data_IF_282878118524
#
_entry.id   IF_282878118524
#
_cell.length_a   1.000
_cell.length_b   1.000
_cell.length_c   1.000
_cell.angle_alpha   90.00
_cell.angle_beta   90.00
_cell.angle_gamma   90.00
#
_symmetry.space_group_name_H-M   'P 1'
#
loop_
_entity.id
_entity.type
_entity.pdbx_description
1 polymer ?
#
# COMPACT_ATOMS: atom_id res chain seq x y z
N UNK A 1 23.40 4.82 -35.59
CA UNK A 1 22.08 4.56 -35.58
C UNK A 1 21.79 5.07 -34.19
N UNK A 2 20.51 6.26 -33.79
CA UNK A 2 19.98 6.84 -32.25
C UNK A 2 19.19 5.36 -31.99
N UNK A 3 19.16 5.98 -30.76
CA UNK A 3 18.03 4.72 -29.93
C UNK A 3 16.90 4.76 -30.18
N UNK A 4 16.29 5.79 -30.94
CA UNK A 4 15.03 5.70 -31.59
C UNK A 4 15.06 4.92 -32.64
N UNK A 5 16.00 4.24 -33.42
CA UNK A 5 16.39 3.36 -34.29
C UNK A 5 17.36 2.04 -34.23
N UNK A 6 17.15 1.85 -32.73
CA UNK A 6 18.07 0.28 -32.62
C UNK A 6 19.14 0.28 -32.13
N UNK A 7 20.14 1.76 -32.25
CA UNK A 7 21.48 2.36 -31.79
C UNK A 7 21.42 2.29 -30.46
N UNK A 8 23.03 1.89 -29.95
CA UNK A 8 23.55 2.05 -28.51
C UNK A 8 23.56 3.39 -27.87
N UNK A 9 24.17 4.23 -28.78
CA UNK A 9 24.97 5.19 -28.38
C UNK A 9 24.74 6.73 -28.31
N UNK A 10 23.88 6.97 -29.27
CA UNK A 10 23.03 8.51 -29.49
C UNK A 10 21.55 8.67 -29.07
N UNK A 11 21.43 9.27 -28.44
CA UNK A 11 20.05 9.64 -28.33
C UNK A 11 19.75 11.08 -29.07
N UNK A 12 18.61 11.04 -29.39
CA UNK A 12 17.89 12.45 -30.11
C UNK A 12 17.78 13.40 -28.78
N UNK A 13 18.27 14.77 -28.33
CA UNK A 13 18.57 15.46 -27.87
C UNK A 13 17.31 16.40 -28.38
N UNK A 14 15.73 16.17 -27.60
CA UNK A 14 15.08 17.13 -27.23
C UNK A 14 14.59 17.92 -25.95
N UNK A 15 15.53 19.56 -25.77
CA UNK A 15 15.27 19.96 -24.91
C UNK A 15 13.92 20.46 -24.40
N UNK A 16 13.28 20.25 -25.39
CA UNK A 16 11.77 21.18 -24.81
C UNK A 16 11.10 19.50 -24.28
N UNK A 17 11.27 18.69 -25.00
CA UNK A 17 10.09 17.29 -24.29
C UNK A 17 11.15 17.10 -22.63
N UNK A 18 12.33 16.72 -23.04
CA UNK A 18 12.88 16.26 -21.64
C UNK A 18 12.41 17.52 -20.63
N UNK A 19 12.55 19.20 -20.61
CA UNK A 19 12.02 19.84 -19.78
C UNK A 19 10.78 19.96 -19.29
N UNK A 20 10.23 19.51 -20.82
CA UNK A 20 8.55 18.98 -19.96
C UNK A 20 8.28 17.99 -18.97
N UNK A 21 9.04 16.63 -19.33
CA UNK A 21 9.11 15.57 -18.52
C UNK A 21 9.59 15.94 -17.05
N UNK A 22 10.42 16.28 -17.19
CA UNK A 22 11.38 16.76 -15.78
C UNK A 22 10.34 18.18 -15.13
N UNK A 23 9.58 18.83 -15.29
CA UNK A 23 8.33 19.68 -14.83
C UNK A 23 7.83 18.63 -14.26
N UNK A 24 7.23 17.71 -15.38
CA UNK A 24 5.82 16.64 -14.48
C UNK A 24 6.40 15.97 -13.27
N UNK A 25 7.84 15.69 -13.46
CA UNK A 25 8.36 14.98 -12.15
C UNK A 25 8.09 15.85 -10.89
N UNK A 26 8.36 16.83 -10.86
CA UNK A 26 9.22 18.35 -9.77
C UNK A 26 7.75 17.98 -9.33
N UNK A 27 6.26 18.45 -10.18
CA UNK A 27 5.43 18.32 -9.63
C UNK A 27 4.90 16.99 -8.91
N UNK A 28 5.10 15.75 -9.25
CA UNK A 28 4.42 14.71 -8.96
C UNK A 28 4.84 14.87 -7.30
N UNK A 29 6.64 15.11 -7.37
CA UNK A 29 7.31 15.12 -6.05
C UNK A 29 6.97 15.77 -5.15
N UNK A 30 6.18 16.96 -5.36
CA UNK A 30 5.90 18.07 -4.96
C UNK A 30 4.40 18.05 -3.95
N UNK A 31 3.51 17.44 -5.25
CA UNK A 31 2.58 16.51 -4.41
C UNK A 31 2.79 15.42 -3.56
N UNK A 32 3.50 14.57 -4.03
CA UNK A 32 3.72 13.01 -3.12
C UNK A 32 4.11 14.01 -1.67
N UNK A 33 5.19 14.85 -1.46
CA UNK A 33 5.73 15.51 -0.39
C UNK A 33 4.37 16.12 0.24
N UNK A 34 3.49 16.80 -0.69
CA UNK A 34 2.32 17.62 0.17
C UNK A 34 1.30 16.55 0.76
N UNK A 35 1.15 15.53 0.60
CA UNK A 35 0.81 14.68 0.82
C UNK A 35 1.15 13.82 2.28
N UNK A 36 1.92 13.77 2.05
CA UNK A 36 2.89 13.26 3.46
C UNK A 36 3.14 14.48 4.57
N UNK A 37 2.75 15.83 4.45
CA UNK A 37 2.58 16.93 5.33
C UNK A 37 1.17 17.06 5.84
N UNK A 38 0.35 16.99 4.44
CA UNK A 38 -1.04 17.80 4.73
C UNK A 38 -1.88 16.73 5.09
N UNK A 39 -1.92 15.26 5.10
CA UNK A 39 -2.77 14.45 5.11
C UNK A 39 -3.07 13.89 6.77
N UNK A 40 -3.66 13.70 7.21
CA UNK A 40 -3.94 13.03 8.52
C UNK A 40 -3.08 11.56 9.31
N UNK A 41 -2.52 11.22 9.88
CA UNK A 41 -2.48 9.95 10.07
C UNK A 41 -2.62 8.81 9.84
N UNK A 42 -4.16 8.98 10.11
CA UNK A 42 -4.76 7.70 10.15
C UNK A 42 -5.03 7.47 8.43
N UNK A 43 -4.74 8.23 7.39
CA UNK A 43 -4.80 8.06 6.10
C UNK A 43 -3.31 7.62 5.77
N UNK A 44 -2.57 8.18 6.25
CA UNK A 44 -1.07 7.46 6.21
C UNK A 44 -0.79 6.55 6.74
N UNK A 45 -1.52 5.73 7.84
CA UNK A 45 -0.84 4.41 8.40
C UNK A 45 -1.01 3.19 7.36
N UNK A 46 -2.01 3.29 6.68
CA UNK A 46 -2.23 2.27 5.38
C UNK A 46 -1.46 1.79 4.48
N UNK A 47 -0.65 3.18 4.42
CA UNK A 47 0.48 3.20 2.97
C UNK A 47 2.24 3.12 3.91
N UNK A 48 1.87 3.34 5.28
CA UNK A 48 2.63 2.83 5.61
C UNK A 48 2.93 1.50 5.45
N UNK A 49 2.03 0.83 5.89
CA UNK A 49 1.65 -0.85 6.59
C UNK A 49 2.00 -1.35 5.12
N UNK A 50 1.88 -0.72 3.77
CA UNK A 50 1.60 -1.38 2.45
C UNK A 50 3.37 -0.88 2.10
N UNK A 51 4.33 0.10 2.48
CA UNK A 51 5.29 0.11 2.37
C UNK A 51 6.34 -0.30 3.08
N UNK A 52 5.95 -1.19 4.28
CA UNK A 52 6.51 -2.04 4.90
C UNK A 52 7.00 -1.07 6.48
N UNK A 53 6.47 -0.06 6.39
CA UNK A 53 6.92 0.95 7.61
C UNK A 53 6.23 0.22 8.85
N UNK A 54 7.17 0.46 10.18
CA UNK A 54 6.55 0.11 11.37
C UNK A 54 5.91 1.34 11.96
N UNK A 55 4.24 1.11 12.23
CA UNK A 55 3.92 1.78 12.65
C UNK A 55 3.51 2.29 14.05
N UNK A 56 3.94 0.67 14.94
CA UNK A 56 4.13 0.71 16.55
C UNK A 56 4.94 2.15 16.61
N UNK A 57 5.88 2.86 15.99
CA UNK A 57 6.67 4.38 16.27
C UNK A 57 5.85 5.61 16.41
N UNK A 58 6.92 6.45 16.84
CA UNK A 58 6.10 7.80 17.19
C UNK A 58 5.68 8.23 15.56
N UNK A 59 4.53 9.61 15.32
CA UNK A 59 4.18 9.78 13.79
C UNK A 59 5.02 10.69 13.50
N UNK A 60 6.01 11.21 13.99
CA UNK A 60 7.37 11.83 13.20
C UNK A 60 8.28 11.12 12.38
N UNK A 61 8.42 10.02 13.00
CA UNK A 61 9.19 8.83 12.83
C UNK A 61 8.47 8.32 11.43
N UNK A 62 7.20 7.82 10.92
CA UNK A 62 5.95 7.24 10.34
C UNK A 62 6.67 8.50 9.42
N UNK A 63 5.88 9.78 9.38
CA UNK A 63 5.87 10.77 8.63
C UNK A 63 7.39 10.94 7.71
N UNK A 64 9.01 10.68 8.91
CA UNK A 64 9.90 10.64 8.12
C UNK A 64 10.43 9.93 6.99
N UNK A 65 9.89 8.19 7.72
CA UNK A 65 9.89 7.05 6.20
C UNK A 65 9.09 7.23 5.74
N UNK A 66 7.90 8.19 5.46
CA UNK A 66 6.80 7.85 4.20
C UNK A 66 7.72 9.09 3.54
N UNK A 67 7.98 10.06 4.15
CA UNK A 67 8.91 11.02 3.00
C UNK A 67 9.83 10.31 1.96
N UNK A 68 10.75 9.81 3.13
CA UNK A 68 11.79 8.74 1.64
C UNK A 68 11.33 7.84 1.39
N UNK A 69 10.47 7.32 0.92
CA UNK A 69 9.39 6.53 0.53
C UNK A 69 8.98 7.68 -1.00
N UNK A 70 8.18 8.41 -0.48
CA UNK A 70 7.73 9.39 -1.68
C UNK A 70 8.50 9.97 -2.57
N UNK A 71 9.70 10.48 -1.74
CA UNK A 71 10.64 10.74 -2.87
C UNK A 71 11.60 9.79 -3.54
N UNK A 72 11.65 8.29 -3.39
CA UNK A 72 12.19 7.63 -3.99
C UNK A 72 11.09 6.82 -5.06
N UNK A 73 9.58 6.80 -4.36
CA UNK A 73 8.69 5.77 -5.44
C UNK A 73 7.24 7.23 -5.35
N UNK A 74 7.68 8.07 -5.98
CA UNK A 74 6.84 9.05 -6.17
C UNK A 74 5.84 8.60 -6.59
N UNK A 75 5.57 8.04 -7.63
CA UNK A 75 4.13 7.49 -8.67
C UNK A 75 3.69 6.17 -7.79
N UNK A 76 3.91 5.43 -7.36
CA UNK A 76 3.76 4.86 -6.56
C UNK A 76 2.99 4.75 -5.37
N UNK A 77 4.12 5.99 -4.24
CA UNK A 77 3.45 6.44 -3.52
C UNK A 77 1.62 7.40 -3.53
N UNK A 78 1.89 7.98 -4.80
CA UNK A 78 0.74 8.75 -4.71
C UNK A 78 -0.25 7.84 -4.54
N UNK A 79 -0.27 6.61 -5.79
CA UNK A 79 -1.48 5.51 -6.40
C UNK A 79 -1.94 4.96 -5.52
N UNK A 80 -0.75 4.55 -4.19
CA UNK A 80 -1.06 3.56 -3.16
C UNK A 80 -2.52 4.21 -2.17
N UNK A 81 -2.78 5.56 -2.16
CA UNK A 81 -3.95 6.40 -1.49
C UNK A 81 -5.21 5.55 -2.33
N UNK A 82 -5.08 5.50 -3.36
CA UNK A 82 -6.47 5.43 -4.46
C UNK A 82 -6.75 3.65 -4.52
N UNK A 83 -5.58 3.10 -3.95
CA UNK A 83 -5.42 1.34 -4.24
C UNK A 83 -6.56 0.41 -3.39
N UNK A 84 -7.54 -0.35 -3.75
CA UNK A 84 -8.26 -0.95 -2.42
C UNK A 84 -7.61 -1.84 -1.68
N UNK A 85 -6.63 -2.86 -2.73
CA UNK A 85 -5.42 -3.22 -2.47
C UNK A 85 -5.19 -2.77 -0.92
N UNK A 86 -4.06 -1.53 -1.08
CA UNK A 86 -3.42 -0.94 -0.26
C UNK A 86 -4.57 -1.07 1.20
N UNK A 87 -5.55 -0.45 1.22
CA UNK A 87 -6.44 -0.20 2.20
C UNK A 87 -7.02 -1.21 2.40
N UNK A 88 -7.33 -2.36 2.08
CA UNK A 88 -7.43 -3.81 2.70
C UNK A 88 -6.95 -4.58 2.98
N UNK A 89 -5.43 -4.24 2.63
CA UNK A 89 -4.26 -4.84 3.35
C UNK A 89 -4.00 -4.38 4.44
N UNK A 90 -4.00 -2.98 4.89
CA UNK A 90 -3.66 -2.51 6.12
C UNK A 90 -4.85 -3.06 7.19
N UNK A 91 -6.56 -2.76 6.52
CA UNK A 91 -7.42 -3.12 8.14
C UNK A 91 -6.99 -4.49 7.99
N UNK A 92 -6.45 -6.17 7.03
CA UNK A 92 -6.14 -7.02 7.52
C UNK A 92 -5.03 -7.33 7.96
N UNK A 93 -3.87 -6.71 8.33
CA UNK A 93 -2.87 -6.31 8.97
C UNK A 93 -3.14 -5.25 10.67
N UNK A 94 -4.06 -4.92 10.36
CA UNK A 94 -4.75 -4.33 11.93
C UNK A 94 -5.21 -5.37 12.33
N UNK A 95 -6.62 -6.07 11.66
CA UNK A 95 -6.88 -7.15 12.83
C UNK A 95 -6.28 -8.35 13.02
N UNK A 96 -5.07 -8.69 12.26
CA UNK A 96 -4.13 -9.53 12.68
C UNK A 96 -3.28 -9.27 13.51
N UNK A 97 -3.19 -7.82 13.77
CA UNK A 97 -1.94 -7.17 15.40
C UNK A 97 -3.05 -7.03 16.26
N UNK A 98 -4.29 -6.86 16.22
CA UNK A 98 -5.25 -6.65 17.44
C UNK A 98 -6.02 -8.00 17.26
N UNK A 99 -5.78 -9.09 16.99
CA UNK A 99 -6.07 -10.61 17.34
C UNK A 99 -7.22 -10.85 16.69
N UNK A 100 -7.87 -9.91 15.91
CA UNK A 100 -9.33 -10.26 14.99
C UNK A 100 -9.10 -11.40 14.73
N UNK A 101 -8.12 -11.86 13.76
CA UNK A 101 -7.92 -13.18 12.82
C UNK A 101 -6.25 -13.43 13.45
N UNK A 102 -6.80 -14.75 12.79
CA UNK A 102 -5.08 -14.94 13.16
C UNK A 102 -5.18 -15.72 11.96
N UNK A 103 -3.85 -15.20 10.97
CA UNK A 103 -3.38 -15.24 9.50
C UNK A 103 -2.17 -16.48 9.62
N UNK A 104 -2.31 -17.77 9.53
CA UNK A 104 -1.53 -19.02 9.18
C UNK A 104 -0.56 -19.22 7.97
N UNK A 105 0.24 -20.13 7.96
CA UNK A 105 0.76 -20.44 6.34
C UNK A 105 -0.59 -21.13 5.68
N UNK A 106 -1.56 -21.89 5.94
CA UNK A 106 -2.28 -22.80 5.21
C UNK A 106 -3.94 -22.04 5.29
N UNK A 107 -3.66 -20.69 5.71
CA UNK A 107 -5.40 -19.62 5.63
C UNK A 107 -4.99 -18.74 6.59
N UNK A 108 -6.26 -18.39 6.49
CA UNK A 108 -6.80 -17.30 7.60
C UNK A 108 -8.25 -17.25 8.22
N UNK A 109 -7.64 -16.97 9.91
CA UNK A 109 -8.95 -17.95 10.52
C UNK A 109 -9.41 -16.99 11.57
N UNK A 110 -10.60 -16.70 12.25
CA UNK A 110 -11.21 -15.99 12.82
C UNK A 110 -10.46 -16.10 14.47
N UNK A 111 -9.91 -15.13 15.16
CA UNK A 111 -9.24 -15.33 16.24
C UNK A 111 -10.05 -16.08 17.47
N UNK A 112 -10.95 -15.55 18.17
CA UNK A 112 -11.78 -16.20 18.48
C UNK A 112 -12.23 -17.68 18.47
N UNK A 113 -12.87 -17.67 17.42
CA UNK A 113 -13.64 -19.30 16.88
C UNK A 113 -12.30 -20.17 16.31
N UNK A 114 -11.51 -19.81 15.81
CA UNK A 114 -10.82 -20.27 14.92
C UNK A 114 -11.66 -21.02 13.79
N UNK A 115 -12.44 -20.58 13.34
CA UNK A 115 -13.15 -20.55 12.20
C UNK A 115 -12.28 -20.06 10.84
N UNK A 116 -12.24 -20.90 9.97
CA UNK A 116 -11.80 -20.26 8.53
C UNK A 116 -12.38 -19.85 8.11
N UNK A 117 -11.72 -18.61 7.64
CA UNK A 117 -12.20 -17.54 6.19
C UNK A 117 -12.04 -17.76 5.35
N UNK A 118 -10.53 -17.97 4.60
CA UNK A 118 -9.87 -18.15 3.36
C UNK A 118 -8.80 -19.43 3.42
N UNK A 119 -8.69 -20.24 2.78
CA UNK A 119 -7.54 -21.79 2.68
C UNK A 119 -6.69 -20.79 1.96
N UNK A 120 -5.08 -21.09 2.35
CA UNK A 120 -4.12 -20.60 1.51
C UNK A 120 -3.87 -21.82 0.45
N UNK A 121 -3.67 -21.47 -0.96
CA UNK A 121 -3.04 -22.56 -1.52
C UNK A 121 -1.40 -22.64 -1.18
N UNK A 122 -1.47 -24.17 -1.51
CA UNK A 122 0.55 -24.61 -1.40
C UNK A 122 0.93 -23.21 -2.21
N UNK A 123 2.18 -22.90 -1.67
CA UNK A 123 3.39 -21.81 -2.08
C UNK A 123 2.29 -20.11 -2.59
N UNK A 124 1.30 -19.83 -1.81
CA UNK A 124 0.69 -18.85 -2.10
C UNK A 124 1.14 -18.36 -0.37
N UNK A 125 1.26 -16.57 0.12
CA UNK A 125 1.22 -15.76 1.33
C UNK A 125 -0.52 -16.00 1.58
N UNK A 126 -0.54 -16.30 2.50
CA UNK A 126 -2.09 -16.03 3.20
C UNK A 126 -2.51 -14.51 3.42
N UNK A 127 -1.72 -13.42 3.46
CA UNK A 127 -1.61 -11.94 3.91
C UNK A 127 -1.98 -11.59 2.32
N UNK A 128 -1.41 -12.30 1.36
CA UNK A 128 -2.08 -11.83 -0.03
C UNK A 128 -3.34 -12.10 -0.44
N UNK A 129 -3.46 -13.77 -0.58
CA UNK A 129 -4.79 -14.42 -0.65
C UNK A 129 -6.15 -13.71 0.16
N UNK A 130 -5.83 -13.19 1.39
CA UNK A 130 -6.28 -12.48 2.30
C UNK A 130 -7.58 -11.52 1.61
N UNK A 131 -6.27 -10.46 0.98
CA UNK A 131 -6.87 -9.07 0.29
C UNK A 131 -7.30 -9.45 -0.83
N UNK A 132 -6.75 -10.28 -1.36
CA UNK A 132 -7.46 -10.78 -2.77
C UNK A 132 -9.26 -11.02 -2.38
N UNK A 133 -8.93 -11.86 -1.74
CA UNK A 133 -10.91 -12.65 -1.40
C UNK A 133 -11.38 -11.74 -1.00
N UNK A 134 -10.68 -10.43 0.07
CA UNK A 134 -11.67 -9.50 0.64
C UNK A 134 -12.56 -8.51 -0.67
N UNK A 135 -11.51 -8.56 -1.57
CA UNK A 135 -11.63 -7.72 -2.64
C UNK A 135 -12.88 -8.68 -3.62
N UNK A 136 -13.03 -9.71 -3.44
CA UNK A 136 -14.73 -10.02 -4.05
C UNK A 136 -15.96 -9.71 -3.70
N UNK A 137 -17.17 -10.33 -3.81
CA UNK A 137 -18.09 -10.00 -3.65
C UNK A 137 -18.56 -11.03 -2.32
N UNK A 138 -18.02 -12.68 -1.87
CA UNK A 138 -17.57 -13.48 -0.86
C UNK A 138 -17.67 -12.62 -0.21
N UNK A 139 -16.02 -12.08 0.02
CA UNK A 139 -15.15 -11.44 1.00
C UNK A 139 -15.42 -9.82 1.20
N UNK A 140 -16.31 -9.34 0.84
CA UNK A 140 -16.54 -8.24 1.62
C UNK A 140 -17.60 -7.99 2.64
N UNK A 141 -18.26 -9.05 2.83
CA UNK A 141 -18.93 -8.91 4.04
C UNK A 141 -17.78 -9.50 5.56
N UNK A 142 -16.52 -10.17 5.03
CA UNK A 142 -15.70 -10.51 6.04
C UNK A 142 -14.89 -9.34 6.04
N UNK A 143 -14.71 -8.43 5.11
CA UNK A 143 -14.21 -7.29 4.93
C UNK A 143 -14.44 -6.07 6.26
N UNK A 144 -16.32 -5.95 5.93
CA UNK A 144 -16.89 -5.30 6.27
C UNK A 144 -16.75 -5.49 7.40
N UNK A 145 -17.01 -6.80 8.25
CA UNK A 145 -17.03 -7.10 9.47
C UNK A 145 -15.10 -6.80 10.23
N UNK A 146 -14.37 -6.87 9.70
CA UNK A 146 -13.06 -6.19 10.62
C UNK A 146 -13.10 -4.64 10.53
N UNK A 147 -13.53 -3.84 9.19
CA UNK A 147 -13.77 -2.77 9.51
C UNK A 147 -14.59 -2.68 10.97
N UNK A 148 -15.96 -2.85 10.46
CA UNK A 148 -16.65 -2.81 12.10
C UNK A 148 -15.69 -3.51 13.25
N UNK A 149 -15.22 -4.14 13.56
CA UNK A 149 -14.65 -4.78 14.66
C UNK A 149 -13.47 -3.75 15.27
N UNK A 150 -12.78 -3.41 14.21
CA UNK A 150 -11.63 -2.07 14.26
C UNK A 150 -12.22 -0.67 14.95
N UNK A 151 -13.45 -0.65 14.26
CA UNK A 151 -13.57 0.64 14.73
C UNK A 151 -14.12 1.34 16.26
N UNK A 152 -14.54 -0.39 16.26
CA UNK A 152 -15.14 0.00 18.13
C UNK A 152 -14.10 -0.74 19.09
N UNK A 153 -12.50 -0.82 18.58
CA UNK A 153 -11.42 -0.37 19.19
C UNK A 153 -10.97 1.00 19.54
N UNK A 154 -11.24 1.95 18.63
CA UNK A 154 -10.83 3.24 18.52
C UNK A 154 -12.11 4.13 18.97
#
# INVERSE_FOLDING_TARGET
MNIGNGGKIFKQVDKKKDAENELKREFLLTDAIGMVRDKDINELLPIALYFGVNINTPVTEIRYNLLNIAKKKTQEFIQSFDSPQVQTRSTIQQGKDYQIINVKTDGTYWFDTNRLIVSTPVGQDSMDVMVRFCLTEKGASVLSTLEDRLDRLG
#
